data_IF_156426269400
#
_entry.id   IF_156426269400
#
_cell.length_a   1.000
_cell.length_b   1.000
_cell.length_c   1.000
_cell.angle_alpha   90.00
_cell.angle_beta   90.00
_cell.angle_gamma   90.00
#
_symmetry.space_group_name_H-M   'P 1'
#
loop_
_entity.id
_entity.type
_entity.pdbx_description
1 polymer ?
#
# COMPACT_ATOMS: atom_id res chain seq x y z
N UNK A 1 7.80 -12.32 10.88
CA UNK A 1 5.76 -12.10 10.62
C UNK A 1 5.30 -11.15 9.85
N UNK A 2 4.23 -11.00 9.10
CA UNK A 2 3.99 -9.49 8.23
C UNK A 2 2.35 -10.06 9.15
N UNK A 3 1.69 -8.71 8.97
CA UNK A 3 0.26 -7.94 9.52
C UNK A 3 -0.39 -7.84 8.34
N UNK A 4 -1.44 -8.51 7.97
CA UNK A 4 -2.50 -8.85 6.92
C UNK A 4 -3.33 -7.78 7.68
N UNK A 5 -3.21 -6.37 7.18
CA UNK A 5 -4.08 -5.62 7.47
C UNK A 5 -5.78 -5.33 6.21
N UNK A 6 -6.76 -5.02 6.82
CA UNK A 6 -7.82 -4.84 5.68
C UNK A 6 -9.09 -4.19 6.43
N UNK A 7 -9.61 -2.98 5.97
CA UNK A 7 -10.33 -2.13 6.07
C UNK A 7 -11.84 -2.62 5.74
N UNK A 8 -12.05 -2.91 6.75
CA UNK A 8 -13.71 -3.47 7.19
C UNK A 8 -14.79 -2.99 7.40
N UNK A 9 -15.01 -1.56 8.15
CA UNK A 9 -15.90 -0.74 7.89
C UNK A 9 -15.02 0.50 7.57
N UNK A 10 -16.18 1.59 7.06
CA UNK A 10 -16.25 3.29 6.68
C UNK A 10 -15.78 3.86 7.66
N UNK A 11 -14.47 4.65 7.50
CA UNK A 11 -13.52 5.66 8.42
C UNK A 11 -14.61 7.31 8.55
N UNK A 12 -15.57 7.51 7.37
CA UNK A 12 -16.47 8.13 7.16
C UNK A 12 -17.07 8.84 8.79
N UNK A 13 -17.00 9.92 9.40
CA UNK A 13 -17.19 10.27 10.88
C UNK A 13 -15.79 10.08 12.10
N UNK A 14 -15.30 9.52 11.19
CA UNK A 14 -13.72 9.14 12.45
C UNK A 14 -12.71 11.09 12.71
N UNK A 15 -12.64 10.75 13.77
CA UNK A 15 -11.28 11.55 14.00
C UNK A 15 -10.27 11.98 12.99
N UNK A 16 -9.62 12.91 12.96
CA UNK A 16 -8.66 13.29 12.01
C UNK A 16 -7.57 12.87 12.38
N UNK A 17 -7.37 12.14 13.57
CA UNK A 17 -6.46 11.25 14.25
C UNK A 17 -5.90 9.38 13.48
N UNK A 18 -7.86 9.45 13.34
CA UNK A 18 -7.46 8.07 12.98
C UNK A 18 -7.49 8.00 11.42
N UNK A 19 -8.20 9.10 10.95
CA UNK A 19 -7.74 9.30 9.20
C UNK A 19 -6.37 8.77 8.86
N UNK A 20 -5.64 10.07 9.80
CA UNK A 20 -3.98 10.18 9.69
C UNK A 20 -3.51 8.68 9.34
N UNK A 21 -4.00 8.21 10.85
CA UNK A 21 -3.33 7.08 10.81
C UNK A 21 -3.85 5.78 10.06
N UNK A 22 -5.14 5.58 9.59
CA UNK A 22 -5.30 4.95 8.37
C UNK A 22 -4.82 5.26 7.22
N UNK A 23 -4.47 6.05 6.28
CA UNK A 23 -3.90 7.08 5.61
C UNK A 23 -2.26 6.05 5.72
N UNK A 24 -1.84 6.57 6.53
CA UNK A 24 -0.26 6.38 7.16
C UNK A 24 -0.24 4.65 7.01
N UNK A 25 -1.42 3.67 7.26
CA UNK A 25 -1.24 2.30 7.58
C UNK A 25 -1.20 1.96 5.78
N UNK A 26 -1.46 3.22 4.85
CA UNK A 26 -1.68 2.82 3.43
C UNK A 26 -3.31 2.46 2.93
N UNK A 27 -3.99 2.21 3.47
CA UNK A 27 -5.33 1.82 3.23
C UNK A 27 -6.22 2.87 2.41
N UNK A 28 -6.63 3.08 1.37
CA UNK A 28 -7.56 4.15 1.06
C UNK A 28 -8.94 3.96 0.33
N UNK A 29 -9.52 2.14 0.47
CA UNK A 29 -10.70 2.28 -0.16
C UNK A 29 -10.99 0.87 0.93
N UNK A 30 -12.52 1.25 1.10
CA UNK A 30 -13.15 0.10 1.68
C UNK A 30 -12.64 -1.46 0.96
N UNK A 31 -12.55 -2.66 2.43
CA UNK A 31 -11.99 -3.74 1.25
C UNK A 31 -10.57 -3.31 0.84
N UNK A 32 -9.43 -2.08 0.85
CA UNK A 32 -8.55 -2.30 0.89
C UNK A 32 -7.34 -3.26 1.89
N UNK A 33 -6.98 -3.88 1.46
CA UNK A 33 -5.81 -4.92 2.02
C UNK A 33 -4.22 -4.80 1.80
N UNK A 34 -3.29 -4.47 2.88
CA UNK A 34 -2.16 -4.28 3.05
C UNK A 34 -1.52 -5.01 3.63
N UNK A 35 -0.26 -5.71 3.61
CA UNK A 35 0.65 -6.36 3.95
C UNK A 35 1.96 -5.34 4.94
N UNK A 36 1.76 -5.62 5.61
CA UNK A 36 2.92 -4.43 6.95
C UNK A 36 4.05 -5.25 7.62
N UNK A 37 5.08 -5.03 7.52
CA UNK A 37 5.97 -5.53 8.73
C UNK A 37 5.71 -5.48 9.74
N UNK A 38 5.24 -6.36 11.01
CA UNK A 38 5.01 -6.86 12.48
C UNK A 38 6.12 -6.13 13.25
N UNK A 39 5.60 -4.69 13.49
CA UNK A 39 6.57 -4.06 14.25
C UNK A 39 5.46 -3.23 15.22
N UNK A 40 6.11 -2.95 17.18
CA UNK A 40 5.14 -2.29 17.73
C UNK A 40 4.59 -1.40 17.27
N UNK A 41 5.34 -0.71 16.49
CA UNK A 41 4.66 1.14 15.77
C UNK A 41 3.60 0.70 15.10
N UNK A 42 3.32 -0.09 14.39
CA UNK A 42 1.93 -0.58 13.33
C UNK A 42 1.10 -1.18 14.19
N UNK A 43 1.64 -2.00 15.17
CA UNK A 43 0.59 -2.50 16.07
C UNK A 43 -0.25 -1.64 17.02
N UNK A 44 0.75 -0.70 17.08
CA UNK A 44 -0.05 0.52 18.14
C UNK A 44 -0.78 1.41 17.05
N UNK A 45 -0.29 1.85 15.72
CA UNK A 45 -1.62 2.09 14.89
C UNK A 45 -2.81 1.18 14.52
N UNK A 46 -2.60 -0.04 14.59
CA UNK A 46 -3.77 -0.82 14.07
C UNK A 46 -4.88 -1.16 15.20
N UNK A 47 -4.12 -0.93 16.80
CA UNK A 47 -4.88 -0.86 18.09
C UNK A 47 -5.83 0.29 18.06
N UNK A 48 -5.31 1.42 17.14
CA UNK A 48 -5.64 3.22 17.86
C UNK A 48 -7.57 2.35 16.77
N UNK A 49 -6.92 2.17 15.45
CA UNK A 49 -8.49 1.83 14.92
C UNK A 49 -8.89 0.31 14.44
N UNK A 50 -8.92 -0.41 15.42
CA UNK A 50 -8.98 -1.86 16.10
C UNK A 50 -10.13 -2.39 15.37
N UNK A 51 -11.43 -0.97 15.82
CA UNK A 51 -13.13 -1.39 15.34
C UNK A 51 -13.12 -1.25 13.50
N UNK A 52 -12.48 -0.74 13.20
CA UNK A 52 -12.39 -0.29 11.64
C UNK A 52 -11.62 -1.44 10.51
N UNK A 53 -10.76 -2.00 11.33
CA UNK A 53 -9.44 -3.19 10.22
C UNK A 53 -9.89 -4.25 11.23
N UNK A 54 -9.49 -5.58 9.78
CA UNK A 54 -9.28 -6.73 10.66
C UNK A 54 -7.89 -7.27 10.15
N UNK A 55 -7.33 -7.92 11.50
CA UNK A 55 -5.78 -7.65 11.31
C UNK A 55 -6.08 -9.71 11.22
N UNK A 56 -4.95 -9.77 10.31
CA UNK A 56 -4.30 -11.50 10.76
C UNK A 56 -2.94 -11.52 10.41
N UNK A 57 -2.29 -12.44 10.78
CA UNK A 57 -0.94 -12.87 11.17
C UNK A 57 -0.47 -13.91 9.95
N UNK A 58 0.51 -13.17 9.24
CA UNK A 58 0.41 -13.93 8.18
C UNK A 58 2.38 -14.15 7.77
N UNK A 59 2.67 -15.25 7.80
CA UNK A 59 4.03 -15.20 7.62
C UNK A 59 4.64 -14.82 6.31
N UNK A 60 3.95 -14.47 5.36
CA UNK A 60 4.76 -13.78 4.26
C UNK A 60 5.86 -12.80 4.43
N UNK A 61 6.75 -12.75 3.72
CA UNK A 61 7.45 -11.30 3.80
C UNK A 61 6.68 -9.77 2.89
N UNK A 62 6.80 -8.76 3.73
CA UNK A 62 5.87 -7.68 3.06
C UNK A 62 6.35 -6.96 1.72
N UNK A 63 6.53 -7.09 0.26
CA UNK A 63 7.00 -6.90 -0.94
C UNK A 63 7.51 -5.65 -0.54
N UNK A 64 8.73 -5.24 -0.31
CA UNK A 64 9.23 -3.66 -0.59
C UNK A 64 8.37 -2.96 -1.68
N UNK A 65 7.93 -1.88 -1.48
CA UNK A 65 7.44 -0.76 -2.21
C UNK A 65 7.74 -0.20 -3.97
N UNK A 66 7.39 -1.25 -4.76
CA UNK A 66 8.23 -0.47 -5.58
C UNK A 66 7.82 1.15 -6.10
N UNK A 67 8.97 1.34 -6.19
CA UNK A 67 9.52 3.23 -6.51
C UNK A 67 8.74 2.92 -8.01
N UNK A 68 7.43 3.79 -8.49
CA UNK A 68 7.24 3.85 -9.85
C UNK A 68 8.01 4.65 -10.51
N UNK A 69 8.68 4.81 -11.70
CA UNK A 69 9.22 5.63 -12.53
C UNK A 69 8.78 6.82 -12.56
N UNK A 70 9.48 8.29 -13.25
CA UNK A 70 8.47 9.42 -13.39
C UNK A 70 8.05 8.75 -15.02
N UNK A 71 7.13 9.72 -15.22
CA UNK A 71 6.22 9.68 -16.57
C UNK A 71 7.18 9.69 -18.05
N UNK A 72 8.11 11.28 -17.53
CA UNK A 72 8.78 11.25 -19.12
C UNK A 72 9.83 10.62 -18.84
N UNK A 73 10.43 9.49 -17.64
CA UNK A 73 11.40 8.27 -17.90
C UNK A 73 10.28 7.20 -18.98
N UNK A 74 9.42 6.86 -18.49
CA UNK A 74 9.08 5.82 -18.92
C UNK A 74 8.64 6.26 -20.32
N UNK A 75 7.89 7.08 -20.61
CA UNK A 75 7.98 7.67 -21.96
C UNK A 75 9.17 7.19 -23.26
N UNK A 76 10.44 7.66 -22.31
CA UNK A 76 11.74 7.86 -23.08
C UNK A 76 12.26 6.46 -23.50
N UNK A 77 11.93 5.63 -22.40
CA UNK A 77 12.00 3.85 -22.44
C UNK A 77 11.57 3.51 -23.62
N UNK A 78 9.92 3.33 -23.98
CA UNK A 78 8.89 2.94 -24.49
C UNK A 78 9.38 3.28 -25.77
N UNK A 79 9.66 4.82 -25.98
CA UNK A 79 10.21 5.40 -27.36
C UNK A 79 11.78 4.49 -27.89
N UNK A 80 12.19 4.47 -26.66
CA UNK A 80 13.57 3.76 -27.04
C UNK A 80 13.53 2.42 -27.88
N UNK A 81 13.08 2.25 -26.82
CA UNK A 81 12.22 0.29 -27.48
C UNK A 81 11.71 -0.09 -29.01
N UNK A 82 10.55 1.45 -29.24
CA UNK A 82 10.38 1.25 -30.12
C UNK A 82 10.70 1.54 -31.56
N UNK A 83 11.72 2.37 -31.06
CA UNK A 83 12.79 2.96 -32.48
C UNK A 83 13.78 1.28 -32.50
N UNK A 84 13.88 0.81 -31.24
CA UNK A 84 15.08 -0.46 -31.61
C UNK A 84 14.52 -2.04 -32.32
N UNK A 85 12.86 -1.68 -31.76
CA UNK A 85 11.90 -3.05 -32.22
C UNK A 85 12.02 -2.46 -33.89
N UNK A 86 11.45 -1.56 -34.55
CA UNK A 86 11.66 -0.94 -35.67
C UNK A 86 13.25 -1.20 -36.74
N UNK A 87 14.37 -1.21 -35.45
CA UNK A 87 16.01 -0.81 -36.22
C UNK A 87 15.65 -2.17 -36.37
N UNK A 88 14.91 -2.82 -35.68
CA UNK A 88 15.51 -4.90 -35.71
C UNK A 88 14.42 -6.16 -36.86
N UNK A 89 13.64 -5.07 -37.52
CA UNK A 89 12.48 -5.24 -38.29
C UNK A 89 13.14 -4.60 -39.85
#
# INVERSE_FOLDING_TARGET
MALKVKLMKSFSGSSEDMLATIRGLGLKKFGDERLLKDTPAVRGMVFKVKHLVSLETVTQEAPAPKRRKPRKIVARDRALEHLAAKAKA
#
